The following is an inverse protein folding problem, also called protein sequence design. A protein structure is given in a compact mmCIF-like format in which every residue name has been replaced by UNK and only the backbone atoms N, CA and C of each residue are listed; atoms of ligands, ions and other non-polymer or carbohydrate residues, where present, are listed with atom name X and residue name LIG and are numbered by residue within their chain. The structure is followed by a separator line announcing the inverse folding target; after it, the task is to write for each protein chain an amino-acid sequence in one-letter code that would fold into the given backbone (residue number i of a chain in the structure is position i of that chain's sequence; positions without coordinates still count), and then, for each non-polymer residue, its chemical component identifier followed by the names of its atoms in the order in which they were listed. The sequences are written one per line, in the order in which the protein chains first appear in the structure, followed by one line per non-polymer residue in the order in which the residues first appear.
data_IF_528035828821
#
_entry.id   IF_528035828821
#
_cell.length_a   1.000
_cell.length_b   1.000
_cell.length_c   1.000
_cell.angle_alpha   90.00
_cell.angle_beta   90.00
_cell.angle_gamma   90.00
#
_symmetry.space_group_name_H-M   'P 1'
#
loop_
_entity.id
_entity.type
_entity.pdbx_description
1 polymer ?
#
# COMPACT_ATOMS: atom_id res chain seq x y z
N UNK A 1 -53.85 -3.22 33.50
CA UNK A 1 -53.70 -3.85 34.90
C UNK A 1 -51.94 -4.01 35.31
N UNK A 2 -51.60 -3.28 36.23
CA UNK A 2 -49.86 -3.22 36.59
C UNK A 2 -50.36 -4.62 37.61
N UNK A 3 -48.70 -5.24 37.47
CA UNK A 3 -48.32 -6.11 38.72
C UNK A 3 -47.55 -5.27 38.65
N UNK A 4 -46.81 -4.92 40.03
CA UNK A 4 -45.38 -4.52 40.31
C UNK A 4 -44.92 -5.67 41.72
N UNK A 5 -44.04 -5.83 41.76
CA UNK A 5 -42.92 -5.97 42.98
C UNK A 5 -43.34 -7.15 43.90
N UNK A 6 -42.12 -8.03 44.33
CA UNK A 6 -41.92 -8.80 45.11
C UNK A 6 -40.21 -9.77 45.17
N UNK A 7 -39.69 -9.85 46.11
CA UNK A 7 -38.84 -8.85 46.94
C UNK A 7 -37.30 -10.01 47.15
N UNK A 8 -36.44 -9.37 47.89
CA UNK A 8 -35.21 -10.03 48.89
C UNK A 8 -34.35 -10.84 47.92
N UNK A 9 -33.15 -10.61 47.99
CA UNK A 9 -32.01 -10.31 48.96
C UNK A 9 -31.91 -11.43 49.43
N UNK A 10 -30.55 -11.94 49.24
CA UNK A 10 -29.73 -13.40 50.33
C UNK A 10 -28.15 -12.18 49.89
N UNK A 11 -27.64 -12.06 50.93
CA UNK A 11 -26.45 -11.34 51.33
C UNK A 11 -25.72 -12.34 51.05
N UNK A 12 -24.47 -12.71 51.01
CA UNK A 12 -23.21 -13.43 51.54
C UNK A 12 -22.01 -12.83 51.09
N UNK A 13 -21.38 -11.79 51.81
CA UNK A 13 -20.00 -11.39 51.94
C UNK A 13 -18.92 -11.94 51.80
N UNK A 14 -18.27 -12.08 50.85
CA UNK A 14 -16.57 -13.00 50.77
C UNK A 14 -15.35 -11.81 50.54
N UNK A 15 -15.21 -11.42 51.50
CA UNK A 15 -13.80 -10.91 51.65
C UNK A 15 -12.81 -11.73 51.32
N UNK A 16 -12.48 -10.98 49.63
CA UNK A 16 -10.97 -11.51 49.83
C UNK A 16 -10.05 -9.99 49.95
N UNK A 17 -8.90 -10.28 50.22
CA UNK A 17 -8.00 -8.86 50.69
C UNK A 17 -7.33 -8.22 49.42
N UNK A 18 -7.43 -6.93 48.92
CA UNK A 18 -7.49 -6.15 48.23
C UNK A 18 -5.71 -6.14 48.28
N UNK A 19 -5.09 -6.61 47.18
CA UNK A 19 -3.66 -6.56 47.04
C UNK A 19 -3.89 -4.48 46.49
N UNK A 20 -3.51 -4.31 47.88
CA UNK A 20 -3.19 -2.82 47.33
C UNK A 20 -1.54 -2.73 46.00
N UNK A 21 -1.67 -2.41 45.12
CA UNK A 21 -1.00 -2.25 43.93
C UNK A 21 -1.07 -0.79 44.28
N UNK A 22 0.00 -0.14 44.89
CA UNK A 22 -0.11 1.09 45.23
C UNK A 22 1.21 1.56 43.71
N UNK A 23 -0.36 2.61 42.73
CA UNK A 23 -0.59 3.45 41.83
C UNK A 23 0.63 4.55 42.00
N UNK A 24 1.95 4.39 42.04
CA UNK A 24 2.68 5.71 41.90
C UNK A 24 2.69 6.33 41.05
N UNK A 25 2.02 6.90 40.66
CA UNK A 25 1.45 8.19 39.64
C UNK A 25 2.79 8.85 39.63
N UNK A 26 3.97 8.62 38.80
CA UNK A 26 5.50 8.98 38.36
C UNK A 26 4.49 10.05 37.39
N UNK A 27 3.88 11.17 38.20
CA UNK A 27 3.88 12.45 37.28
C UNK A 27 4.57 12.74 36.82
N UNK A 28 5.33 12.58 35.71
CA UNK A 28 6.33 13.44 35.21
C UNK A 28 6.28 14.63 34.75
N UNK A 29 6.62 15.71 35.91
CA UNK A 29 6.46 17.01 35.52
C UNK A 29 6.60 17.84 34.18
N UNK A 30 5.26 18.00 33.68
CA UNK A 30 5.14 18.59 32.23
C UNK A 30 6.88 19.31 31.83
N UNK A 31 7.45 19.15 30.57
CA UNK A 31 8.46 20.13 30.49
C UNK A 31 7.84 21.78 30.72
N UNK A 32 8.64 23.04 31.21
CA UNK A 32 7.95 24.01 31.22
C UNK A 32 8.06 24.76 29.51
N UNK A 33 7.09 25.26 29.39
CA UNK A 33 7.04 25.96 28.22
C UNK A 33 8.62 27.06 27.58
N UNK A 34 9.63 26.56 26.73
CA UNK A 34 10.67 26.76 26.27
C UNK A 34 9.90 27.83 25.73
N UNK A 35 10.83 29.56 26.87
CA UNK A 35 10.22 30.71 26.75
C UNK A 35 9.83 31.31 25.60
N UNK A 36 9.30 32.17 25.95
CA UNK A 36 8.38 32.66 24.62
C UNK A 36 9.83 33.99 24.42
N UNK A 37 10.82 33.67 24.41
CA UNK A 37 11.99 34.55 23.34
C UNK A 37 11.51 35.20 21.92
N UNK A 38 10.62 35.73 21.77
CA UNK A 38 10.60 36.89 21.19
C UNK A 38 10.96 36.14 19.56
N UNK A 39 10.20 35.79 19.49
CA UNK A 39 9.88 35.51 17.84
C UNK A 39 8.80 37.08 17.40
N UNK A 40 9.88 37.66 16.26
CA UNK A 40 9.64 38.61 15.59
C UNK A 40 8.02 37.85 15.04
N UNK A 41 6.89 38.91 15.39
CA UNK A 41 5.93 38.60 14.39
C UNK A 41 6.57 39.45 13.09
N UNK A 42 7.09 38.21 12.46
CA UNK A 42 6.95 38.48 11.07
C UNK A 42 5.54 38.84 10.46
N UNK A 43 5.90 40.23 10.19
CA UNK A 43 4.77 40.75 9.02
C UNK A 43 4.46 39.78 7.94
N UNK A 44 3.43 39.17 8.05
CA UNK A 44 2.97 38.00 6.85
C UNK A 44 2.51 39.08 5.94
N UNK A 45 3.53 40.05 5.54
CA UNK A 45 3.73 40.51 3.94
C UNK A 45 2.80 39.32 3.13
N UNK A 46 1.08 39.63 3.09
CA UNK A 46 0.86 38.71 2.14
C UNK A 46 1.12 38.93 0.64
N UNK A 47 2.42 39.65 0.34
CA UNK A 47 2.81 40.30 -1.00
C UNK A 47 2.81 38.59 -1.85
N UNK A 48 1.82 38.67 -2.74
CA UNK A 48 1.64 37.88 -3.84
C UNK A 48 2.85 37.34 -4.24
N UNK A 49 3.26 36.31 -4.09
CA UNK A 49 4.69 36.04 -4.71
C UNK A 49 5.15 36.13 -5.80
N UNK A 50 6.51 36.82 -6.25
CA UNK A 50 6.92 37.27 -7.48
C UNK A 50 6.72 35.36 -8.28
N UNK A 51 6.00 35.35 -9.75
CA UNK A 51 6.20 34.43 -10.10
C UNK A 51 7.59 33.83 -10.49
N UNK A 52 7.95 32.98 -10.21
CA UNK A 52 8.60 32.06 -10.29
C UNK A 52 8.64 31.43 -11.99
N UNK A 53 9.31 31.91 -12.53
CA UNK A 53 9.69 31.95 -13.82
C UNK A 53 8.81 30.36 -14.97
N UNK A 54 8.79 29.52 -14.04
CA UNK A 54 8.22 27.97 -14.67
C UNK A 54 6.91 27.81 -14.65
N UNK A 55 5.58 28.86 -13.90
CA UNK A 55 4.32 27.94 -13.41
C UNK A 55 3.66 29.15 -13.77
N UNK A 56 2.68 29.50 -14.78
CA UNK A 56 2.32 30.88 -14.87
C UNK A 56 0.81 30.84 -14.60
N UNK A 57 0.33 29.75 -14.81
CA UNK A 57 -1.55 29.41 -14.33
C UNK A 57 -1.32 28.34 -13.23
N UNK A 58 -2.53 28.57 -12.40
CA UNK A 58 -2.69 27.53 -11.27
C UNK A 58 -3.18 26.37 -11.73
N UNK A 59 -3.51 25.95 -13.02
CA UNK A 59 -3.80 24.77 -13.39
C UNK A 59 -2.68 23.94 -13.84
N UNK A 60 -1.32 24.80 -14.51
CA UNK A 60 0.21 24.20 -14.24
C UNK A 60 0.29 23.93 -12.91
N UNK A 61 0.36 24.78 -12.17
CA UNK A 61 0.96 24.79 -10.50
C UNK A 61 0.36 23.12 -9.86
N UNK A 62 -1.12 23.17 -10.35
CA UNK A 62 -1.58 21.55 -9.63
C UNK A 62 -1.40 20.73 -11.03
N UNK A 63 -0.96 20.57 -12.05
CA UNK A 63 -0.20 19.57 -12.46
C UNK A 63 1.12 19.32 -12.08
N UNK A 64 1.88 20.17 -11.84
CA UNK A 64 2.61 20.14 -11.39
C UNK A 64 2.97 20.22 -10.16
N UNK A 65 2.23 19.89 -8.89
CA UNK A 65 2.42 19.18 -7.42
C UNK A 65 1.73 18.10 -7.70
N UNK A 66 1.25 17.21 -9.03
CA UNK A 66 0.97 16.09 -8.76
C UNK A 66 -0.73 15.65 -8.23
N UNK A 67 -1.08 14.55 -8.54
CA UNK A 67 -2.50 13.98 -7.78
C UNK A 67 -3.70 14.11 -8.25
N UNK A 68 -4.03 14.83 -9.45
CA UNK A 68 -4.90 14.80 -10.25
C UNK A 68 -6.24 15.67 -9.41
N UNK A 69 -5.30 16.37 -8.94
CA UNK A 69 -6.36 17.41 -8.25
C UNK A 69 -6.64 18.66 -8.98
N UNK A 70 -7.57 18.19 -10.04
CA UNK A 70 -7.66 19.47 -11.56
C UNK A 70 -9.48 19.99 -11.15
N UNK A 71 -9.10 21.12 -10.30
CA UNK A 71 -9.90 22.22 -10.05
C UNK A 71 -9.65 23.14 -11.26
N UNK A 72 -10.72 23.36 -12.05
CA UNK A 72 -10.78 24.43 -13.12
C UNK A 72 -11.20 26.05 -12.41
N UNK A 73 -9.68 26.46 -12.28
CA UNK A 73 -9.33 27.78 -11.49
C UNK A 73 -8.22 28.46 -12.84
N UNK A 74 -8.66 29.10 -13.23
CA UNK A 74 -7.95 30.35 -14.08
C UNK A 74 -7.02 31.20 -13.85
N UNK A 75 -7.99 32.44 -12.49
CA UNK A 75 -6.88 33.59 -11.96
C UNK A 75 -6.53 32.89 -10.89
N UNK A 76 -5.22 33.24 -10.84
CA UNK A 76 -4.27 33.27 -9.38
C UNK A 76 -4.70 33.76 -8.01
N UNK A 77 -5.36 34.82 -8.08
CA UNK A 77 -5.99 35.55 -6.89
C UNK A 77 -7.14 34.78 -6.39
N UNK A 78 -7.75 34.56 -7.22
CA UNK A 78 -9.17 33.73 -6.95
C UNK A 78 -8.49 32.14 -6.70
N UNK A 79 -7.79 31.37 -7.21
CA UNK A 79 -6.87 30.18 -6.95
C UNK A 79 -6.70 30.56 -5.28
N UNK A 80 -5.73 31.66 -4.80
CA UNK A 80 -5.10 31.53 -3.76
C UNK A 80 -6.15 31.82 -2.68
N UNK A 81 -7.38 32.99 -2.95
CA UNK A 81 -8.69 33.41 -1.99
C UNK A 81 -9.82 32.30 -2.02
N UNK A 82 -9.81 31.60 -3.32
CA UNK A 82 -10.86 30.44 -2.81
C UNK A 82 -10.22 28.98 -2.68
N UNK A 83 -8.77 28.49 -3.11
CA UNK A 83 -8.68 27.21 -2.55
C UNK A 83 -8.43 26.82 -0.92
N UNK A 84 -9.40 27.78 0.06
CA UNK A 84 -9.86 26.92 1.35
C UNK A 84 -9.61 25.68 1.50
N UNK A 85 -9.52 25.28 2.59
CA UNK A 85 -9.96 23.88 3.08
C UNK A 85 -11.68 23.17 2.80
N UNK A 86 -12.49 24.58 3.39
CA UNK A 86 -13.68 24.26 3.36
C UNK A 86 -13.98 24.02 1.84
N UNK A 87 -13.86 24.74 0.99
CA UNK A 87 -14.42 25.03 -0.99
C UNK A 87 -13.73 23.43 -1.12
N UNK A 88 -12.31 23.20 -0.84
CA UNK A 88 -12.19 21.94 -1.53
C UNK A 88 -12.90 21.24 -1.23
N UNK A 89 -13.42 20.92 0.51
CA UNK A 89 -14.48 20.09 1.01
C UNK A 89 -15.48 19.97 0.23
N UNK A 90 -15.93 21.07 -0.16
CA UNK A 90 -17.42 21.33 -0.70
C UNK A 90 -17.19 20.42 -2.15
N UNK A 91 -16.07 20.50 -2.75
CA UNK A 91 -15.71 20.34 -4.39
C UNK A 91 -15.40 18.88 -4.00
N UNK A 92 -15.68 17.71 -3.49
CA UNK A 92 -15.01 16.83 -2.99
C UNK A 92 -13.61 16.16 -2.76
N UNK A 93 -13.06 17.06 -3.20
CA UNK A 93 -11.72 16.54 -2.99
C UNK A 93 -11.19 15.77 -1.51
N UNK A 94 -10.43 14.63 -1.64
CA UNK A 94 -10.08 13.81 -0.37
C UNK A 94 -9.14 14.53 0.70
N UNK A 95 -9.54 14.46 1.99
CA UNK A 95 -8.90 15.06 2.78
C UNK A 95 -7.05 14.91 2.65
N UNK A 96 -7.01 13.86 2.60
CA UNK A 96 -5.38 13.84 2.68
C UNK A 96 -4.59 14.43 1.53
N UNK A 97 -5.73 14.97 -0.25
CA UNK A 97 -4.84 15.70 -0.93
C UNK A 97 -5.45 17.18 -0.76
N UNK A 98 -6.52 17.33 -0.27
CA UNK A 98 -6.83 18.53 0.48
C UNK A 98 -5.32 19.76 1.03
N UNK A 99 -5.21 18.39 2.23
CA UNK A 99 -4.17 18.86 3.16
C UNK A 99 -2.54 18.93 2.53
N UNK A 100 -2.15 17.97 1.37
CA UNK A 100 -1.47 18.42 0.84
C UNK A 100 -1.45 19.48 -0.52
N UNK A 101 -2.42 19.84 -1.06
CA UNK A 101 -2.69 21.06 -1.94
C UNK A 101 -2.15 22.17 -1.09
N UNK A 102 -2.94 22.05 0.08
CA UNK A 102 -2.38 23.69 1.33
C UNK A 102 -1.27 23.71 2.06
N UNK A 103 -0.38 22.27 1.80
CA UNK A 103 0.86 22.46 2.08
C UNK A 103 2.07 23.11 1.44
N UNK A 104 1.52 22.52 0.08
CA UNK A 104 2.19 22.91 -1.63
C UNK A 104 1.90 24.12 -1.70
N UNK A 105 1.03 24.66 -1.63
CA UNK A 105 0.42 26.04 -1.71
C UNK A 105 1.29 27.06 -0.67
N UNK A 106 1.65 26.83 0.72
CA UNK A 106 2.51 27.47 1.74
C UNK A 106 4.54 27.14 1.80
N UNK A 107 4.44 26.06 0.85
CA UNK A 107 5.43 26.02 0.25
C UNK A 107 6.31 26.74 -0.98
N UNK A 108 5.43 27.04 -1.96
CA UNK A 108 5.45 27.73 -2.80
C UNK A 108 5.58 29.37 -2.73
N UNK A 109 4.95 29.69 -1.22
CA UNK A 109 4.73 31.45 -1.25
C UNK A 109 6.23 31.45 -0.09
N UNK A 110 7.30 30.36 0.36
CA UNK A 110 8.33 30.29 0.81
C UNK A 110 9.31 30.21 0.04
N UNK A 111 8.75 30.37 -1.26
CA UNK A 111 9.80 30.92 -2.93
C UNK A 111 10.60 29.18 -2.58
N UNK A 112 10.26 27.57 -2.08
CA UNK A 112 10.45 26.90 -2.53
C UNK A 112 10.27 26.40 -3.70
N UNK A 113 11.30 25.73 -4.78
CA UNK A 113 10.94 25.47 -6.10
C UNK A 113 10.16 24.08 -6.47
N UNK A 114 8.90 23.97 -7.10
CA UNK A 114 7.86 23.03 -6.81
C UNK A 114 8.42 21.50 -7.02
N UNK A 115 9.79 21.52 -7.84
CA UNK A 115 9.74 19.40 -7.68
C UNK A 115 10.76 19.03 -6.28
N UNK A 116 11.22 20.43 -5.92
CA UNK A 116 11.78 19.84 -4.34
C UNK A 116 11.00 19.21 -3.02
N UNK A 117 9.85 19.75 -3.06
CA UNK A 117 8.67 19.26 -2.68
C UNK A 117 7.33 18.78 -3.07
N UNK A 118 7.18 18.48 -4.25
CA UNK A 118 6.57 18.16 -5.38
C UNK A 118 6.49 16.29 -5.00
N UNK A 119 5.71 16.04 -4.63
CA UNK A 119 5.37 14.19 -4.44
C UNK A 119 4.75 13.65 -5.19
N UNK A 120 4.70 12.53 -6.13
CA UNK A 120 3.75 11.64 -6.63
C UNK A 120 3.24 11.13 -5.72
N UNK A 121 1.82 10.60 -5.88
CA UNK A 121 1.15 10.00 -5.33
C UNK A 121 1.62 8.38 -5.03
N UNK A 122 2.54 7.92 -3.80
CA UNK A 122 2.57 6.38 -3.50
C UNK A 122 2.22 5.20 -4.55
N UNK A 123 2.79 4.75 -5.34
CA UNK A 123 1.88 3.71 -6.53
C UNK A 123 1.70 2.93 -5.21
N UNK A 124 0.34 1.81 -5.77
CA UNK A 124 -0.35 0.90 -4.54
C UNK A 124 0.50 0.12 -4.21
N UNK A 125 0.86 -0.57 -2.89
CA UNK A 125 1.38 -1.96 -2.90
C UNK A 125 0.98 -2.61 -3.62
N UNK A 126 1.33 -3.75 -4.75
CA UNK A 126 1.08 -4.53 -5.27
C UNK A 126 0.70 -6.05 -4.15
N UNK A 127 2.07 -5.88 -3.51
CA UNK A 127 1.87 -6.73 -2.45
C UNK A 127 1.89 -7.15 -1.23
N UNK A 128 0.89 -7.26 -0.74
CA UNK A 128 0.55 -6.90 1.29
C UNK A 128 0.44 -8.43 2.11
N UNK A 129 1.70 -8.03 2.78
CA UNK A 129 1.79 -9.37 3.02
C UNK A 129 3.55 -9.92 4.36
N UNK A 130 3.21 -10.33 5.01
CA UNK A 130 4.73 -10.99 6.26
C UNK A 130 5.95 -11.20 5.59
N UNK A 131 6.38 -10.61 4.64
CA UNK A 131 7.96 -11.09 4.45
C UNK A 131 8.22 -12.10 3.33
N UNK A 132 9.18 -12.53 3.04
CA UNK A 132 9.68 -13.83 2.01
C UNK A 132 8.76 -14.65 1.86
N UNK A 133 8.08 -15.81 2.84
CA UNK A 133 7.76 -16.70 2.93
C UNK A 133 5.99 -16.00 2.36
N UNK A 134 5.56 -15.62 2.22
CA UNK A 134 3.68 -15.46 1.35
C UNK A 134 3.77 -13.92 0.44
N UNK A 135 4.43 -14.30 -1.20
CA UNK A 135 3.86 -13.67 -1.78
C UNK A 135 2.63 -13.77 -2.72
N UNK A 136 2.02 -12.62 -3.21
CA UNK A 136 0.73 -13.12 -3.98
C UNK A 136 -0.07 -13.92 -3.39
N UNK A 137 -0.65 -14.17 -2.25
CA UNK A 137 -1.27 -14.93 -1.43
C UNK A 137 -1.12 -15.82 -1.41
N UNK A 138 0.13 -16.37 -1.80
CA UNK A 138 0.48 -18.17 -1.52
C UNK A 138 1.91 -18.24 -0.86
N UNK A 139 2.07 -18.96 0.20
CA UNK A 139 3.03 -19.37 1.11
C UNK A 139 4.08 -20.06 -0.13
N UNK A 140 5.57 -19.60 0.19
CA UNK A 140 6.19 -19.91 -0.64
C UNK A 140 7.43 -20.49 0.28
N UNK A 141 6.99 -22.25 0.18
CA UNK A 141 7.72 -22.98 0.76
C UNK A 141 9.21 -23.09 0.13
N UNK A 142 10.09 -23.04 0.87
CA UNK A 142 11.40 -23.64 -0.11
C UNK A 142 10.81 -25.09 -0.86
N UNK A 143 11.33 -24.53 -2.32
CA UNK A 143 11.13 -25.69 -3.03
C UNK A 143 12.16 -26.77 -3.03
N UNK A 144 11.82 -27.86 -2.27
CA UNK A 144 12.70 -29.23 -2.31
C UNK A 144 12.16 -29.61 -4.09
N UNK A 145 13.83 -29.47 -4.65
CA UNK A 145 13.39 -30.13 -6.10
C UNK A 145 12.84 -31.83 -5.41
N UNK A 146 12.08 -32.18 -5.64
CA UNK A 146 11.44 -33.11 -5.97
C UNK A 146 12.12 -33.67 -7.46
N UNK A 147 13.36 -34.14 -7.90
CA UNK A 147 13.15 -34.59 -9.04
C UNK A 147 12.30 -35.67 -9.66
N UNK A 148 11.41 -35.04 -10.80
CA UNK A 148 10.41 -35.74 -11.18
C UNK A 148 10.75 -37.18 -11.72
N UNK A 149 10.66 -37.59 -10.48
CA UNK A 149 10.54 -39.28 -10.76
C UNK A 149 8.86 -39.74 -10.91
N UNK A 150 8.15 -38.74 -11.62
CA UNK A 150 7.30 -39.19 -12.42
C UNK A 150 6.43 -40.48 -13.30
N UNK A 151 5.92 -41.11 -12.25
CA UNK A 151 5.51 -42.14 -12.80
C UNK A 151 5.33 -42.87 -14.65
N UNK A 152 4.79 -41.38 -15.01
CA UNK A 152 4.35 -41.74 -16.64
C UNK A 152 5.38 -41.72 -18.06
N UNK A 153 6.36 -41.29 -17.22
CA UNK A 153 7.86 -40.80 -18.12
C UNK A 153 8.65 -42.96 -18.30
N UNK A 154 8.30 -43.50 -17.56
CA UNK A 154 8.98 -45.03 -17.55
C UNK A 154 7.94 -45.85 -18.46
N UNK A 155 6.28 -45.45 -18.12
CA UNK A 155 5.70 -46.07 -18.76
C UNK A 155 6.02 -45.57 -20.59
N UNK A 156 5.80 -44.34 -21.00
CA UNK A 156 6.38 -44.16 -22.28
C UNK A 156 7.82 -44.63 -23.01
N UNK A 157 9.00 -44.42 -22.32
CA UNK A 157 9.60 -45.49 -22.29
C UNK A 157 9.97 -46.90 -22.51
N UNK A 158 9.27 -47.83 -21.82
CA UNK A 158 8.84 -49.00 -21.97
C UNK A 158 8.00 -49.18 -23.32
N UNK A 159 7.08 -48.31 -23.75
CA UNK A 159 6.13 -48.39 -24.62
C UNK A 159 6.88 -48.06 -26.03
N UNK A 160 7.68 -47.34 -25.96
CA UNK A 160 8.87 -47.15 -27.15
C UNK A 160 9.82 -47.97 -27.29
N UNK A 161 10.56 -49.05 -26.42
CA UNK A 161 10.91 -50.18 -26.65
C UNK A 161 10.26 -51.12 -26.94
N UNK A 162 9.52 -51.60 -26.82
CA UNK A 162 8.38 -52.28 -27.40
C UNK A 162 7.93 -52.30 -29.21
N UNK A 163 8.06 -50.59 -29.66
CA UNK A 163 7.63 -50.94 -30.74
C UNK A 163 8.58 -50.48 -31.44
N UNK A 164 10.14 -50.25 -30.91
CA UNK A 164 11.45 -50.23 -31.34
C UNK A 164 11.35 -51.73 -31.81
N UNK A 165 11.60 -52.80 -30.70
CA UNK A 165 11.82 -54.51 -30.91
C UNK A 165 10.41 -54.73 -31.62
N UNK A 166 9.35 -54.64 -32.26
CA UNK A 166 8.34 -54.65 -32.90
C UNK A 166 9.06 -54.34 -34.34
N UNK A 167 9.77 -53.47 -34.36
CA UNK A 167 9.89 -52.93 -35.89
C UNK A 167 11.45 -53.67 -36.26
N UNK A 168 12.07 -54.05 -35.03
CA UNK A 168 13.74 -54.72 -35.35
C UNK A 168 13.33 -56.13 -35.97
N UNK A 169 12.23 -56.62 -35.71
CA UNK A 169 11.70 -57.97 -36.03
C UNK A 169 11.24 -58.17 -37.03
N UNK A 170 10.27 -56.72 -37.76
CA UNK A 170 9.67 -56.87 -38.88
C UNK A 170 10.95 -56.62 -39.91
N UNK A 171 11.50 -55.57 -39.66
CA UNK A 171 13.39 -55.39 -40.77
C UNK A 171 13.65 -56.73 -40.95
N UNK A 172 14.39 -57.59 -39.58
CA UNK A 172 14.93 -58.59 -39.94
C UNK A 172 13.73 -60.02 -40.79
N UNK A 173 12.16 -59.85 -40.47
CA UNK A 173 11.73 -60.68 -41.60
C UNK A 173 11.96 -60.29 -43.19
N UNK A 174 11.94 -59.01 -43.57
CA UNK A 174 12.43 -58.32 -44.70
C UNK A 174 13.21 -58.90 -45.17
N UNK A 175 14.76 -58.88 -44.24
CA UNK A 175 15.92 -59.34 -44.80
C UNK A 175 16.02 -60.68 -45.21
N UNK A 176 15.55 -61.65 -44.25
CA UNK A 176 15.34 -63.18 -44.50
C UNK A 176 14.72 -63.60 -45.88
N UNK A 177 13.06 -62.53 -45.96
CA UNK A 177 12.48 -62.45 -47.19
C UNK A 177 13.07 -61.77 -48.67
N UNK A 178 14.03 -60.97 -48.53
CA UNK A 178 15.08 -60.90 -49.85
C UNK A 178 16.10 -61.52 -49.67
N UNK A 179 17.18 -62.00 -48.73
CA UNK A 179 18.02 -63.17 -48.76
C UNK A 179 17.08 -64.30 -49.38
N UNK A 180 16.30 -64.66 -49.23
CA UNK A 180 15.50 -65.85 -50.33
C UNK A 180 15.31 -65.90 -51.39
N UNK A 181 15.01 -64.73 -52.06
CA UNK A 181 14.74 -64.47 -53.47
C UNK A 181 15.86 -64.01 -54.34
N UNK A 182 17.21 -64.18 -53.54
CA UNK A 182 18.49 -63.93 -54.03
C UNK A 182 19.46 -65.35 -54.32
N UNK A 183 18.08 -65.89 -53.83
CA UNK A 183 19.11 -67.56 -54.31
C UNK A 183 18.05 -68.24 -54.76
#
# INVERSE_FOLDING_TARGET
MSLTTLFRNLSCNARLPALSRSLATRVRPSPEPRGTHLLPTASLDNTLIPNTDSVHTPSDFLKAIGRSVDTKVEDWDEFWQQTTGRNLRSAGVGVRDRRYVLWCMEKYRQGLPIPSFAHDPRPKKTIRGWGPSVQNGKRIRSRRVRTPTSPTTKSKRKEQERKDRKKLKREEREELRKAALLL
#
